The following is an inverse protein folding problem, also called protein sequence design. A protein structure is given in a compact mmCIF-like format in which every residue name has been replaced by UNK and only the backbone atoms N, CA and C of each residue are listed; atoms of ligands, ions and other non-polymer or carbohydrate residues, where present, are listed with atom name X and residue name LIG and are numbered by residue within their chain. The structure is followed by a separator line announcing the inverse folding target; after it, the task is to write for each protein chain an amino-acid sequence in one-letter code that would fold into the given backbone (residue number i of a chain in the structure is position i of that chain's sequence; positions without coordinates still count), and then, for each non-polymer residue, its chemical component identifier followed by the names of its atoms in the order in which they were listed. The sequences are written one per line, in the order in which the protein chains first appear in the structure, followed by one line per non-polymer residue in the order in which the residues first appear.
data_IF_083843170667
#
_entry.id   IF_083843170667
#
_cell.length_a   1.000
_cell.length_b   1.000
_cell.length_c   1.000
_cell.angle_alpha   90.00
_cell.angle_beta   90.00
_cell.angle_gamma   90.00
#
_symmetry.space_group_name_H-M   'P 1'
#
loop_
_entity.id
_entity.type
_entity.pdbx_description
1 polymer ?
#
# COMPACT_ATOMS: atom_id res chain seq x y z
N UNK A 1 26.02 11.74 -15.07
CA UNK A 1 25.58 11.01 -14.75
C UNK A 1 25.81 9.13 -15.25
N UNK A 2 26.67 8.70 -14.50
CA UNK A 2 27.29 7.42 -15.32
C UNK A 2 25.91 6.65 -15.69
N UNK A 3 25.91 5.87 -16.78
CA UNK A 3 24.90 5.34 -17.51
C UNK A 3 24.85 3.64 -17.01
N UNK A 4 23.86 3.07 -17.05
CA UNK A 4 23.90 1.58 -16.73
C UNK A 4 24.27 0.96 -17.74
N UNK A 5 25.02 0.97 -18.34
CA UNK A 5 26.24 0.50 -19.32
C UNK A 5 27.73 0.87 -18.94
N UNK A 6 27.63 1.73 -18.41
CA UNK A 6 29.13 2.36 -17.77
C UNK A 6 29.20 1.39 -16.43
N UNK A 7 28.32 1.12 -15.77
CA UNK A 7 28.47 0.52 -14.59
C UNK A 7 28.45 -0.90 -14.54
N UNK A 8 27.87 -1.77 -15.69
CA UNK A 8 28.29 -2.94 -15.90
C UNK A 8 29.60 -3.18 -17.11
N UNK A 9 30.23 -2.18 -16.89
CA UNK A 9 31.78 -2.36 -17.79
C UNK A 9 32.24 -2.50 -16.47
N UNK A 10 32.35 -1.27 -15.46
CA UNK A 10 33.08 -1.45 -14.64
C UNK A 10 32.62 -2.69 -13.75
N UNK A 11 31.90 -3.33 -13.41
CA UNK A 11 31.57 -4.30 -12.64
C UNK A 11 32.40 -5.71 -13.35
N UNK A 12 32.13 -6.10 -14.86
CA UNK A 12 32.91 -6.74 -15.96
C UNK A 12 34.25 -6.41 -15.76
N UNK A 13 35.32 -5.43 -15.79
CA UNK A 13 36.65 -5.13 -15.37
C UNK A 13 36.69 -5.70 -13.98
N UNK A 14 35.81 -5.41 -13.34
CA UNK A 14 36.11 -5.35 -11.66
C UNK A 14 36.53 -7.50 -11.17
N UNK A 15 35.50 -8.04 -12.33
CA UNK A 15 35.51 -9.36 -11.53
C UNK A 15 36.70 -10.40 -12.63
N UNK A 16 37.14 -9.51 -13.70
CA UNK A 16 38.29 -9.87 -14.31
C UNK A 16 39.75 -10.35 -13.44
N UNK A 17 39.73 -9.28 -12.44
CA UNK A 17 40.70 -9.24 -11.19
C UNK A 17 40.88 -10.54 -9.89
N UNK A 18 39.69 -10.88 -10.09
CA UNK A 18 39.25 -11.88 -8.92
C UNK A 18 38.69 -13.29 -9.58
N UNK A 19 39.44 -13.99 -10.14
CA UNK A 19 39.72 -15.36 -10.27
C UNK A 19 40.48 -15.98 -9.87
N UNK A 20 40.74 -15.96 -8.84
CA UNK A 20 41.69 -16.28 -7.68
C UNK A 20 40.82 -16.74 -6.33
N UNK A 21 40.17 -17.15 -6.33
CA UNK A 21 39.22 -17.86 -5.23
C UNK A 21 39.24 -17.03 -3.92
N UNK A 22 38.37 -15.94 -4.36
CA UNK A 22 37.85 -14.96 -2.96
C UNK A 22 36.84 -14.83 -2.90
N UNK A 23 35.73 -15.34 -2.13
CA UNK A 23 34.38 -14.81 -1.52
C UNK A 23 34.26 -12.99 -1.65
N UNK A 24 33.78 -12.53 -2.53
CA UNK A 24 33.67 -11.06 -2.21
C UNK A 24 32.47 -10.79 -1.03
N UNK A 25 33.41 -9.94 0.54
CA UNK A 25 32.82 -9.89 1.46
C UNK A 25 31.83 -8.48 1.46
N UNK A 26 30.55 -8.67 1.26
CA UNK A 26 30.07 -7.69 1.66
C UNK A 26 28.72 -7.66 0.28
N UNK A 27 28.80 -8.50 -0.24
CA UNK A 27 26.90 -9.07 -1.20
C UNK A 27 26.36 -10.31 -1.16
N UNK A 28 25.43 -9.78 0.02
CA UNK A 28 24.72 -10.48 0.50
C UNK A 28 23.74 -10.70 -1.14
N UNK A 29 22.90 -11.99 -0.69
CA UNK A 29 21.51 -11.96 -1.67
C UNK A 29 20.15 -11.07 -1.00
N UNK A 30 20.53 -10.21 -0.06
CA UNK A 30 20.28 -9.11 0.44
C UNK A 30 20.31 -7.83 -0.32
N UNK A 31 21.59 -8.08 -0.60
CA UNK A 31 21.94 -6.58 -1.78
C UNK A 31 21.86 -6.31 -2.81
N UNK A 32 21.36 -7.48 -3.47
CA UNK A 32 20.90 -7.51 -5.01
C UNK A 32 19.72 -7.66 -4.89
N UNK A 33 18.80 -7.40 -4.39
CA UNK A 33 16.60 -7.59 -3.37
C UNK A 33 16.84 -5.91 -3.55
N UNK A 34 18.24 -5.04 -3.24
CA UNK A 34 17.56 -3.66 -2.88
C UNK A 34 18.29 -2.13 -4.45
N UNK A 35 19.07 -3.47 -5.31
CA UNK A 35 18.94 -2.52 -6.53
C UNK A 35 17.87 -2.44 -7.38
N UNK A 36 16.84 -0.97 -7.30
CA UNK A 36 16.09 -0.54 -7.91
C UNK A 36 16.09 -0.97 -9.59
N UNK A 37 15.55 -1.52 -10.45
CA UNK A 37 15.21 -1.91 -11.32
C UNK A 37 15.73 -2.91 -12.15
N UNK A 38 16.35 -3.88 -11.55
CA UNK A 38 16.40 -5.51 -12.50
C UNK A 38 15.08 -6.08 -11.91
N UNK A 39 14.23 -6.38 -12.56
CA UNK A 39 13.13 -7.36 -13.03
C UNK A 39 12.06 -7.57 -11.99
N UNK A 40 12.50 -6.73 -10.46
CA UNK A 40 11.55 -6.88 -9.28
C UNK A 40 10.58 -6.36 -9.35
N UNK A 41 9.49 -6.61 -8.28
CA UNK A 41 8.37 -6.22 -8.10
C UNK A 41 8.17 -5.34 -7.19
N UNK A 42 7.45 -4.45 -7.02
CA UNK A 42 7.41 -3.44 -5.95
C UNK A 42 7.01 -4.60 -4.50
N UNK A 43 7.19 -4.71 -3.45
CA UNK A 43 6.81 -5.76 -2.51
C UNK A 43 6.07 -4.88 -1.67
N UNK A 44 4.41 -5.66 -1.31
CA UNK A 44 3.83 -4.76 -1.03
C UNK A 44 3.37 -5.19 0.42
N UNK A 45 3.38 -4.31 1.71
CA UNK A 45 2.28 -4.55 2.48
C UNK A 45 1.20 -4.27 2.91
N UNK A 46 0.30 -4.67 3.68
CA UNK A 46 -1.28 -4.43 3.16
C UNK A 46 -1.97 -4.11 4.78
N UNK A 47 -2.40 -3.08 4.94
CA UNK A 47 -3.03 -2.97 6.21
C UNK A 47 -4.51 -2.70 6.42
N UNK A 48 -5.25 -3.55 6.92
CA UNK A 48 -6.50 -3.63 7.18
C UNK A 48 -7.40 -4.50 5.09
N UNK A 49 -7.27 -5.77 5.93
CA UNK A 49 -7.63 -6.93 4.80
C UNK A 49 -8.60 -7.46 4.32
N UNK A 50 -9.95 -6.87 5.86
CA UNK A 50 -11.09 -7.86 5.85
C UNK A 50 -12.00 -7.07 3.86
N UNK A 51 -13.09 -6.12 3.87
CA UNK A 51 -13.42 -5.28 3.09
C UNK A 51 -12.52 -4.83 1.68
N UNK A 52 -12.76 -3.61 1.32
CA UNK A 52 -12.10 -3.21 1.06
C UNK A 52 -10.35 -3.43 0.32
N UNK A 53 -9.95 -3.74 1.34
CA UNK A 53 -8.20 -4.20 2.08
C UNK A 53 -8.05 -5.33 0.84
N UNK A 54 -9.01 -6.51 1.43
CA UNK A 54 -9.10 -7.88 0.80
C UNK A 54 -9.22 -7.11 -0.77
N UNK A 55 -10.11 -6.66 -1.48
CA UNK A 55 -10.06 -6.61 -2.31
C UNK A 55 -9.13 -5.75 -3.58
N UNK A 56 -8.17 -5.25 -2.89
CA UNK A 56 -6.61 -4.44 -3.24
C UNK A 56 -5.77 -5.27 -3.15
N UNK A 57 -5.48 -6.15 -1.79
CA UNK A 57 -4.72 -7.46 -2.13
C UNK A 57 -4.75 -8.35 -2.87
N UNK A 58 -5.97 -8.78 -3.75
CA UNK A 58 -6.26 -9.49 -4.68
C UNK A 58 -5.99 -8.84 -6.33
N UNK A 59 -6.59 -7.81 -6.03
CA UNK A 59 -6.21 -6.91 -7.40
C UNK A 59 -4.29 -6.99 -7.67
N UNK A 60 -3.20 -6.30 -6.58
CA UNK A 60 -2.19 -6.73 -6.57
C UNK A 60 -1.18 -7.57 -6.52
N UNK A 61 -2.02 -8.39 -6.04
CA UNK A 61 -1.50 -10.07 -5.62
C UNK A 61 -1.51 -10.55 -7.59
N UNK A 62 -2.20 -10.77 -8.35
CA UNK A 62 -2.20 -10.76 -9.77
C UNK A 62 -1.33 -9.70 -10.71
N UNK A 63 -0.71 -8.38 -10.03
CA UNK A 63 -0.51 -7.53 -10.58
C UNK A 63 1.16 -7.81 -11.09
N UNK A 64 1.62 -7.76 -12.67
CA UNK A 64 2.57 -7.89 -13.25
C UNK A 64 3.76 -7.66 -12.39
N UNK A 65 4.00 -6.14 -11.71
CA UNK A 65 4.99 -5.69 -10.87
C UNK A 65 4.86 -5.24 -9.34
N UNK A 66 3.42 -6.08 -8.92
CA UNK A 66 3.44 -5.76 -7.68
C UNK A 66 4.31 -7.50 -7.11
N UNK A 67 4.19 -7.67 -5.84
CA UNK A 67 3.86 -8.41 -4.80
C UNK A 67 3.60 -8.38 -3.60
N UNK A 68 2.50 -9.50 -3.14
CA UNK A 68 1.80 -8.80 -1.77
C UNK A 68 2.73 -9.84 -0.82
N UNK A 69 3.75 -8.99 0.01
CA UNK A 69 5.11 -9.95 1.21
C UNK A 69 4.69 -9.85 2.63
N UNK A 70 3.07 -8.72 2.69
CA UNK A 70 3.30 -8.49 4.12
C UNK A 70 1.77 -8.24 4.37
N UNK A 71 1.08 -9.08 5.45
CA UNK A 71 -0.64 -8.56 5.60
C UNK A 71 -0.51 -8.42 7.24
N UNK A 72 -1.24 -6.96 7.72
CA UNK A 72 -1.10 -6.72 9.23
C UNK A 72 -2.68 -6.12 9.55
N UNK A 73 -3.67 -7.39 10.00
CA UNK A 73 -4.66 -7.39 10.51
C UNK A 73 -5.01 -7.40 12.04
N UNK A 74 -5.85 -6.79 12.88
CA UNK A 74 -6.10 -7.18 13.81
C UNK A 74 -7.29 -8.13 14.41
N UNK A 75 -7.77 -8.62 12.97
CA UNK A 75 -8.52 -9.85 12.94
C UNK A 75 -7.96 -10.73 12.44
N UNK A 76 -7.54 -11.83 13.41
CA UNK A 76 -6.62 -13.09 12.62
C UNK A 76 -7.60 -13.91 11.49
N UNK A 77 -8.88 -14.05 11.71
CA UNK A 77 -9.65 -14.57 10.56
C UNK A 77 -9.76 -14.08 8.85
N UNK A 78 -9.38 -12.42 9.08
CA UNK A 78 -9.45 -11.82 8.30
C UNK A 78 -7.92 -11.72 7.44
N UNK A 79 -6.93 -11.74 8.22
CA UNK A 79 -5.12 -12.02 7.77
C UNK A 79 -5.08 -13.67 6.92
N UNK A 80 -5.98 -14.27 7.55
CA UNK A 80 -5.32 -15.49 6.94
C UNK A 80 -6.19 -16.07 5.75
N UNK A 81 -7.54 -15.49 5.99
CA UNK A 81 -8.23 -15.24 4.05
C UNK A 81 -7.43 -14.63 3.42
N UNK A 82 -6.88 -13.46 3.77
CA UNK A 82 -6.27 -13.22 2.85
C UNK A 82 -4.76 -13.18 1.98
N UNK A 83 -4.39 -13.67 3.40
CA UNK A 83 -2.96 -14.93 2.93
C UNK A 83 -3.56 -16.18 2.17
N UNK A 84 -4.68 -16.90 2.28
CA UNK A 84 -5.12 -17.84 1.25
C UNK A 84 -5.19 -17.56 0.06
N UNK A 85 -5.81 -16.14 -0.09
CA UNK A 85 -6.14 -15.55 -1.60
C UNK A 85 -5.26 -15.42 -1.86
N UNK A 86 -4.21 -14.71 -1.32
CA UNK A 86 -2.38 -14.08 -2.17
C UNK A 86 -2.08 -15.54 -2.60
N UNK A 87 -2.07 -16.70 -1.88
CA UNK A 87 -1.34 -17.72 -1.88
C UNK A 87 -2.00 -18.25 -3.19
N UNK A 88 -3.56 -18.69 -3.33
CA UNK A 88 -4.03 -18.65 -4.22
C UNK A 88 -4.09 -18.29 -6.29
N UNK A 89 -3.62 -16.99 -5.70
CA UNK A 89 -3.38 -15.95 -7.12
C UNK A 89 -1.92 -15.96 -7.13
N UNK A 90 -1.00 -15.80 -6.54
CA UNK A 90 0.38 -15.88 -7.14
C UNK A 90 1.31 -16.81 -6.45
N UNK A 91 1.03 -18.13 -5.83
CA UNK A 91 1.88 -18.20 -4.93
C UNK A 91 2.79 -18.34 -3.88
N UNK A 92 2.84 -17.61 -3.53
CA UNK A 92 3.30 -16.69 -2.32
C UNK A 92 2.64 -16.52 -1.30
N UNK A 93 3.14 -16.87 -0.22
CA UNK A 93 2.45 -16.55 1.36
C UNK A 93 3.02 -15.82 1.89
N UNK A 94 2.70 -14.11 2.16
CA UNK A 94 2.71 -12.98 2.87
C UNK A 94 2.87 -13.69 4.29
N UNK A 95 3.60 -13.03 5.54
CA UNK A 95 3.95 -12.68 6.72
C UNK A 95 2.44 -11.98 7.15
N UNK A 96 2.07 -12.66 8.72
CA UNK A 96 0.64 -12.11 8.91
C UNK A 96 1.51 -11.21 10.25
N UNK A 97 0.97 -9.96 10.30
CA UNK A 97 1.26 -9.08 11.77
C UNK A 97 0.08 -8.67 12.48
N UNK A 98 -0.28 -8.80 13.00
CA UNK A 98 -1.09 -7.81 14.47
C UNK A 98 -1.24 -6.13 14.12
N UNK A 99 0.21 -6.35 14.75
CA UNK A 99 0.64 -4.66 14.79
C UNK A 99 1.55 -4.50 13.74
N UNK A 100 1.25 -2.97 12.91
CA UNK A 100 1.83 -1.94 12.18
C UNK A 100 3.25 -1.88 12.37
N UNK A 101 3.89 -1.85 13.71
CA UNK A 101 5.03 -1.41 14.44
C UNK A 101 5.91 -2.61 14.31
N UNK A 102 5.41 -3.81 14.08
CA UNK A 102 6.35 -4.57 13.73
C UNK A 102 6.44 -5.34 12.87
N UNK A 103 5.16 -4.84 11.70
CA UNK A 103 5.62 -4.52 9.88
C UNK A 103 6.31 -3.96 9.41
N UNK A 104 6.46 -2.47 9.79
CA UNK A 104 7.17 -1.40 9.65
C UNK A 104 8.59 -1.70 9.42
N UNK A 105 8.74 -2.71 10.82
CA UNK A 105 10.50 -3.55 10.84
C UNK A 105 11.04 -4.40 9.63
N UNK A 106 9.79 -4.71 8.90
CA UNK A 106 10.19 -5.72 7.78
C UNK A 106 10.67 -4.70 6.56
N UNK A 107 11.06 -5.59 5.64
CA UNK A 107 11.83 -5.04 4.26
C UNK A 107 10.54 -5.28 3.16
N UNK A 108 10.01 -3.95 2.93
CA UNK A 108 8.92 -3.95 1.64
C UNK A 108 9.19 -2.44 1.12
N UNK A 109 8.23 -2.12 -0.12
CA UNK A 109 8.79 -0.92 -0.55
C UNK A 109 7.36 -0.09 -0.10
N UNK A 110 6.01 -0.71 -0.30
CA UNK A 110 4.83 -0.03 -0.40
C UNK A 110 3.83 -0.56 0.94
N UNK A 111 3.34 0.62 1.78
CA UNK A 111 2.61 0.46 2.62
C UNK A 111 0.76 0.50 2.02
N UNK A 112 -0.20 -0.40 1.84
CA UNK A 112 -1.52 -0.17 1.50
C UNK A 112 -2.41 -0.10 2.52
N UNK A 113 -3.00 1.39 2.88
CA UNK A 113 -3.71 0.97 4.62
C UNK A 113 -5.16 1.14 3.60
N UNK A 114 -6.11 0.20 4.20
CA UNK A 114 -7.35 0.46 4.26
C UNK A 114 -8.25 0.09 5.40
N UNK A 115 -7.99 0.47 6.22
CA UNK A 115 -8.68 0.01 7.74
C UNK A 115 -9.45 1.15 8.21
N UNK A 116 -10.22 1.05 8.96
CA UNK A 116 -10.82 2.51 9.87
C UNK A 116 -10.43 3.79 9.68
N UNK A 117 -10.81 4.34 9.97
CA UNK A 117 -10.65 5.78 9.31
C UNK A 117 -9.86 6.41 10.54
N UNK A 118 -9.65 6.19 11.43
CA UNK A 118 -8.54 6.86 13.17
C UNK A 118 -7.09 5.93 12.66
N UNK A 119 -7.01 4.92 11.81
CA UNK A 119 -5.88 4.64 11.23
C UNK A 119 -5.02 4.77 10.11
N UNK A 120 -5.83 5.70 9.30
CA UNK A 120 -5.37 6.17 7.91
C UNK A 120 -4.32 7.05 8.46
N UNK A 121 -4.05 8.03 8.75
CA UNK A 121 -2.79 9.35 8.97
C UNK A 121 -1.82 8.53 9.69
N UNK A 122 -2.47 8.07 11.41
CA UNK A 122 -1.42 7.34 12.10
C UNK A 122 -0.29 6.01 10.88
N UNK A 123 -1.66 5.45 10.90
CA UNK A 123 -0.33 3.84 10.08
C UNK A 123 0.47 4.85 8.70
N UNK A 124 -0.09 5.90 7.85
CA UNK A 124 0.44 6.17 6.62
C UNK A 124 1.75 7.11 7.11
N UNK A 125 1.90 7.87 8.22
CA UNK A 125 2.57 8.87 8.98
C UNK A 125 4.00 8.23 9.01
N UNK A 126 3.63 6.62 10.20
CA UNK A 126 4.65 5.88 10.56
C UNK A 126 4.91 4.94 9.90
N UNK A 127 4.63 4.99 8.29
CA UNK A 127 4.47 3.95 7.11
C UNK A 127 6.35 5.28 6.14
N UNK A 128 5.68 6.20 6.14
CA UNK A 128 6.45 7.45 5.64
C UNK A 128 8.00 7.26 6.66
N UNK A 129 7.42 7.34 7.53
CA UNK A 129 8.86 7.40 8.70
C UNK A 129 9.78 6.37 8.66
N UNK A 130 9.68 5.42 8.48
CA UNK A 130 9.60 4.10 8.17
C UNK A 130 10.19 3.84 6.88
N UNK A 131 10.26 4.78 6.18
CA UNK A 131 10.52 5.26 4.47
C UNK A 131 10.04 4.23 3.73
N UNK A 132 8.99 4.01 3.69
CA UNK A 132 8.21 3.13 2.74
C UNK A 132 7.06 4.42 2.27
N UNK A 133 6.90 3.83 0.92
CA UNK A 133 6.15 4.46 0.47
C UNK A 133 4.10 4.30 0.74
N UNK A 134 3.30 5.47 0.53
CA UNK A 134 2.14 4.41 0.95
C UNK A 134 1.13 5.09 -0.68
N UNK A 135 0.00 3.77 -0.13
CA UNK A 135 -1.53 4.32 -1.04
C UNK A 135 -2.19 3.93 0.13
N UNK A 136 -3.11 4.91 0.41
CA UNK A 136 -4.04 5.56 1.10
C UNK A 136 -5.45 5.28 0.52
N UNK A 137 -6.12 4.28 1.53
CA UNK A 137 -7.61 4.82 1.05
C UNK A 137 -8.53 6.01 1.65
N UNK A 138 -9.48 6.23 0.72
CA UNK A 138 -10.46 7.73 1.20
C UNK A 138 -10.80 6.99 2.74
N UNK A 139 -11.59 7.76 3.18
CA UNK A 139 -11.04 9.35 3.39
C UNK A 139 -9.74 9.53 4.07
N UNK A 140 -8.63 10.41 3.69
CA UNK A 140 -7.55 10.06 3.91
C UNK A 140 -7.11 10.43 5.55
N UNK A 141 -8.07 10.80 6.21
CA UNK A 141 -7.98 10.77 8.19
C UNK A 141 -9.10 11.15 8.51
N UNK A 142 -9.30 11.18 9.43
CA UNK A 142 -10.01 10.87 10.74
C UNK A 142 -10.49 12.31 11.03
N UNK A 143 -9.55 13.61 10.93
CA UNK A 143 -9.64 14.65 11.29
C UNK A 143 -8.99 15.42 10.14
N UNK A 144 -9.69 16.97 10.04
CA UNK A 144 -8.60 17.81 9.14
C UNK A 144 -6.91 18.19 9.73
N UNK A 145 -7.06 18.51 10.80
CA UNK A 145 -5.62 18.19 11.55
C UNK A 145 -4.52 17.34 11.09
N UNK A 146 -5.07 15.71 10.72
CA UNK A 146 -3.98 14.91 10.36
C UNK A 146 -3.89 14.92 9.04
N UNK A 147 -5.20 15.53 7.84
CA UNK A 147 -3.87 15.87 6.73
C UNK A 147 -3.17 16.51 6.03
N UNK A 148 -3.03 17.48 7.51
CA UNK A 148 -2.10 18.64 7.61
C UNK A 148 -0.79 17.57 7.76
N UNK A 149 -0.74 17.04 8.72
CA UNK A 149 0.40 15.87 9.10
C UNK A 149 0.74 15.50 8.16
N UNK A 150 -0.42 14.51 7.13
CA UNK A 150 0.04 13.82 6.27
C UNK A 150 0.75 14.96 5.11
N UNK A 151 0.73 15.87 4.92
CA UNK A 151 1.25 16.26 4.12
C UNK A 151 2.51 16.84 4.25
N UNK A 152 2.85 17.61 5.30
CA UNK A 152 4.03 17.41 6.56
C UNK A 152 5.09 16.61 6.20
N UNK A 153 4.38 15.13 6.44
CA UNK A 153 5.22 13.95 6.57
C UNK A 153 5.58 13.53 5.09
N UNK A 154 4.59 13.40 4.07
CA UNK A 154 4.93 13.12 2.73
C UNK A 154 6.34 14.14 2.46
N UNK A 155 6.59 15.32 2.52
CA UNK A 155 7.48 16.52 2.57
C UNK A 155 8.59 16.00 3.16
N UNK A 156 8.59 15.78 4.94
CA UNK A 156 9.67 15.81 5.37
C UNK A 156 10.54 14.44 5.20
N UNK A 157 9.68 13.20 4.56
CA UNK A 157 10.27 12.12 5.09
C UNK A 157 10.31 11.43 3.49
N UNK A 158 10.24 12.13 2.69
CA UNK A 158 10.38 12.32 0.87
C UNK A 158 10.01 11.38 0.47
N UNK A 159 8.69 10.72 0.95
CA UNK A 159 7.72 9.52 0.37
C UNK A 159 6.56 10.21 -0.37
N UNK A 160 5.94 9.44 -1.71
CA UNK A 160 4.64 9.19 -2.35
C UNK A 160 3.44 8.78 -1.13
N UNK A 161 2.91 9.41 -1.45
CA UNK A 161 1.31 9.00 -0.99
C UNK A 161 0.30 9.54 -1.94
N UNK A 162 -0.11 7.72 -2.40
CA UNK A 162 -1.36 7.84 -3.73
C UNK A 162 -2.58 7.60 -2.27
N UNK A 163 -3.73 8.50 -2.88
CA UNK A 163 -4.72 8.69 -2.28
C UNK A 163 -5.84 7.44 -3.01
N UNK A 164 -6.30 6.38 -2.41
CA UNK A 164 -7.26 5.48 -3.12
C UNK A 164 -8.62 6.42 -3.77
N UNK A 165 -8.97 7.36 -4.87
CA UNK A 165 -9.63 7.98 -5.49
C UNK A 165 -9.90 7.17 -6.43
N UNK A 166 -10.07 5.75 -6.91
CA UNK A 166 -10.70 5.54 -8.32
C UNK A 166 -11.18 5.53 -9.18
N UNK A 167 -12.20 5.93 -8.31
CA UNK A 167 -13.51 6.65 -10.06
C UNK A 167 -12.47 7.52 -10.63
N UNK A 168 -11.95 8.17 -10.52
CA UNK A 168 -10.92 9.60 -10.51
C UNK A 168 -10.25 8.97 -11.81
N UNK A 169 -9.88 7.80 -11.90
CA UNK A 169 -8.96 6.79 -13.04
C UNK A 169 -9.46 6.38 -13.77
N UNK A 170 -11.48 6.52 -14.04
CA UNK A 170 -12.29 5.42 -14.75
C UNK A 170 -12.23 6.42 -16.15
N UNK A 171 -12.21 5.61 -17.33
CA UNK A 171 -12.20 6.24 -18.54
C UNK A 171 -13.33 6.72 -18.60
N UNK A 172 -14.36 6.40 -18.35
CA UNK A 172 -15.72 6.74 -18.67
C UNK A 172 -16.05 8.51 -17.89
N UNK A 173 -15.43 8.41 -16.43
CA UNK A 173 -15.48 9.40 -15.19
C UNK A 173 -14.67 10.42 -16.98
N UNK A 174 -13.24 10.14 -16.89
CA UNK A 174 -11.91 10.99 -17.42
C UNK A 174 -13.03 11.62 -18.77
N UNK A 175 -13.31 10.88 -19.64
CA UNK A 175 -14.43 11.42 -20.91
C UNK A 175 -15.06 12.03 -20.35
N UNK A 176 -16.35 12.17 -19.79
CA UNK A 176 -17.12 12.67 -19.20
C UNK A 176 -17.08 14.09 -18.66
N UNK A 177 -15.61 13.87 -18.10
CA UNK A 177 -14.93 15.19 -16.85
C UNK A 177 -14.83 15.94 -18.60
N UNK A 178 -13.73 15.43 -19.42
CA UNK A 178 -13.60 16.21 -20.59
C UNK A 178 -14.39 16.90 -21.57
N UNK A 179 -15.62 15.85 -21.92
CA UNK A 179 -16.74 16.81 -22.63
C UNK A 179 -17.50 17.64 -21.86
N UNK A 180 -17.19 18.18 -20.21
CA UNK A 180 -17.76 19.04 -19.54
C UNK A 180 -16.96 19.87 -19.84
N UNK A 181 -15.72 20.12 -19.70
CA UNK A 181 -14.72 21.16 -19.71
C UNK A 181 -14.13 21.60 -21.12
N UNK A 182 -15.20 20.83 -22.05
CA UNK A 182 -14.93 20.81 -23.52
C UNK A 182 -16.63 21.98 -23.91
N UNK A 183 -17.68 22.21 -22.96
CA UNK A 183 -18.31 23.03 -23.18
C UNK A 183 -19.63 22.09 -23.52
N UNK A 184 -19.45 20.47 -23.52
CA UNK A 184 -20.88 19.75 -24.00
C UNK A 184 -22.38 20.41 -23.67
N UNK A 185 -22.00 20.77 -22.44
CA UNK A 185 -23.15 21.14 -21.80
C UNK A 185 -23.48 22.53 -21.58
N UNK A 186 -22.54 23.65 -22.66
CA UNK A 186 -22.63 24.95 -22.14
C UNK A 186 -21.36 25.07 -21.18
N UNK A 187 -21.88 26.74 -20.27
CA UNK A 187 -20.81 26.79 -18.87
C UNK A 187 -21.98 26.41 -17.77
N UNK A 188 -20.90 25.90 -17.32
CA UNK A 188 -21.38 24.83 -15.74
C UNK A 188 -21.36 26.05 -14.68
N UNK A 189 -22.14 26.56 -14.33
CA UNK A 189 -22.67 27.13 -13.50
C UNK A 189 -23.71 26.80 -12.08
N UNK A 190 -24.08 25.35 -12.50
CA UNK A 190 -24.74 24.90 -11.01
C UNK A 190 -24.07 23.27 -10.52
N UNK A 191 -23.64 22.59 -9.49
CA UNK A 191 -23.57 20.67 -9.64
C UNK A 191 -24.05 20.70 -8.26
N UNK A 192 -25.00 19.58 -8.72
CA UNK A 192 -25.22 18.81 -7.29
C UNK A 192 -24.97 17.32 -7.17
N UNK A 193 -24.58 16.93 -5.98
CA UNK A 193 -24.44 15.43 -5.68
C UNK A 193 -25.26 15.16 -4.62
N UNK A 194 -25.74 13.84 -4.95
CA UNK A 194 -26.41 13.29 -3.32
C UNK A 194 -26.24 11.77 -3.67
N UNK A 195 -26.80 11.13 -2.13
CA UNK A 195 -26.13 9.65 -2.14
C UNK A 195 -27.99 9.14 -1.74
N UNK A 196 -27.94 8.43 -2.78
CA UNK A 196 -29.17 7.25 -2.97
C UNK A 196 -28.91 5.96 -1.97
N UNK A 197 -28.05 5.61 -1.21
CA UNK A 197 -27.99 4.08 -0.63
C UNK A 197 -28.71 4.24 0.40
N UNK A 198 -29.78 3.26 0.46
CA UNK A 198 -30.66 2.76 1.51
C UNK A 198 -30.09 1.57 2.05
N UNK A 199 -28.99 1.98 3.21
CA UNK A 199 -28.72 1.06 4.55
C UNK A 199 -29.51 0.77 5.14
N UNK A 200 -29.80 -0.65 5.45
CA UNK A 200 -30.36 -1.07 6.85
C UNK A 200 -30.09 -0.55 8.10
N UNK A 201 -31.04 -0.66 8.62
CA UNK A 201 -30.83 -0.19 10.26
C UNK A 201 -29.53 -1.42 10.48
N UNK A 202 -28.33 -0.95 11.47
CA UNK A 202 -27.66 -1.60 11.81
C UNK A 202 -28.07 -2.26 13.15
N UNK A 203 -29.33 -2.30 13.25
CA UNK A 203 -29.79 -2.21 15.42
C UNK A 203 -29.53 -1.57 16.36
N UNK A 204 -30.03 -1.76 17.26
CA UNK A 204 -28.89 -1.74 18.45
C UNK A 204 -27.96 -2.68 19.21
N UNK A 205 -26.59 -1.80 19.23
CA UNK A 205 -25.67 -2.76 19.72
C UNK A 205 -25.61 -3.53 21.30
N UNK A 206 -25.23 -4.45 22.00
CA UNK A 206 -25.19 -4.85 22.67
C UNK A 206 -23.61 -4.56 23.17
N UNK A 207 -23.57 -4.73 24.59
CA UNK A 207 -21.89 -5.47 24.96
C UNK A 207 -21.76 -6.21 25.16
N UNK A 208 -20.48 -6.79 24.44
CA UNK A 208 -20.65 -8.47 24.28
C UNK A 208 -18.40 -8.46 24.80
N UNK A 209 -18.02 -9.61 24.84
CA UNK A 209 -16.73 -9.95 25.47
C UNK A 209 -16.16 -9.94 24.29
N UNK A 210 -14.69 -9.56 24.32
CA UNK A 210 -14.31 -9.67 22.75
C UNK A 210 -13.89 -10.74 22.72
N UNK A 211 -13.76 -10.96 21.49
CA UNK A 211 -13.65 -12.52 20.66
C UNK A 211 -12.21 -12.67 20.65
N UNK A 212 -11.96 -13.78 20.60
CA UNK A 212 -10.31 -14.06 21.36
C UNK A 212 -9.45 -13.88 19.49
N UNK A 213 -10.66 -13.77 18.63
CA UNK A 213 -9.65 -13.65 16.74
C UNK A 213 -9.40 -12.17 16.70
N UNK A 214 -9.88 -11.02 17.64
CA UNK A 214 -10.22 -9.80 17.37
C UNK A 214 -8.84 -9.17 18.69
N UNK A 215 -7.96 -8.73 18.04
CA UNK A 215 -6.80 -7.85 19.53
C UNK A 215 -7.88 -6.62 19.05
N UNK A 216 -8.30 -5.64 20.23
CA UNK A 216 -9.63 -5.10 20.39
C UNK A 216 -8.29 -4.02 20.59
N UNK A 217 -7.38 -3.89 21.80
CA UNK A 217 -6.80 -2.82 22.22
C UNK A 217 -5.54 -2.04 20.52
N UNK A 218 -5.21 -2.73 19.57
CA UNK A 218 -5.38 -2.59 18.63
C UNK A 218 -5.77 -2.25 17.64
N UNK A 219 -7.13 -2.26 17.59
CA UNK A 219 -8.44 -1.90 16.78
C UNK A 219 -8.94 -0.27 17.12
N UNK A 220 -8.69 0.23 18.42
CA UNK A 220 -8.92 1.38 18.86
C UNK A 220 -7.85 2.62 18.06
#
# INVERSE_FOLDING_TARGET
MTTRRDFLKNLATGTAALSVGGIIPGVSAKSYNSILGSNEKFRIGVMGVNSRGLAITKTLAIHKDAIVTHICDVDSRAAEKAVSNVKKAAGNTPKIFADIREMLKEDFDILVVATPDHWHAPAAIMAMQAGKHVYLEKPTSHSPAENELLIRAAAKYNKIVQVGNQRRSWPNVIKGIEEVQNGTIGNVYYGKGWYTNNRPSIGIGKVVPVPDWLNWDLWQ
#
